data_IF_412907406251
#
_entry.id   IF_412907406251
#
_cell.length_a   1.000
_cell.length_b   1.000
_cell.length_c   1.000
_cell.angle_alpha   90.00
_cell.angle_beta   90.00
_cell.angle_gamma   90.00
#
_symmetry.space_group_name_H-M   'P 1'
#
loop_
_entity.id
_entity.type
_entity.pdbx_description
1 polymer ?
#
# COMPACT_ATOMS: atom_id res chain seq x y z
N UNK A 1 24.98 -22.98 27.38
CA UNK A 1 23.94 -21.86 27.85
C UNK A 1 22.59 -21.86 27.47
N UNK A 2 22.13 -21.42 28.65
CA UNK A 2 20.24 -21.94 28.18
C UNK A 2 19.45 -22.15 27.54
N UNK A 3 19.32 -22.93 27.15
CA UNK A 3 17.80 -23.24 26.23
C UNK A 3 16.61 -22.33 26.52
N UNK A 4 16.52 -21.56 27.38
CA UNK A 4 15.06 -20.67 27.35
C UNK A 4 15.33 -19.41 26.87
N UNK A 5 16.42 -18.92 26.11
CA UNK A 5 15.62 -18.08 24.99
C UNK A 5 15.51 -18.17 23.58
N UNK A 6 15.08 -18.88 23.71
CA UNK A 6 14.55 -19.35 22.37
C UNK A 6 12.87 -19.60 22.03
N UNK A 7 12.28 -19.40 23.00
CA UNK A 7 10.81 -19.28 23.43
C UNK A 7 9.91 -18.01 23.71
N UNK A 8 11.07 -17.15 22.50
CA UNK A 8 10.45 -15.56 23.05
C UNK A 8 10.41 -14.68 21.80
N UNK A 9 10.43 -15.47 20.62
CA UNK A 9 11.07 -14.42 19.66
C UNK A 9 10.22 -14.90 18.27
N UNK A 10 9.45 -15.90 18.52
CA UNK A 10 8.36 -16.63 17.88
C UNK A 10 6.87 -15.30 17.88
N UNK A 11 6.79 -14.49 18.42
CA UNK A 11 5.43 -13.58 18.44
C UNK A 11 5.68 -12.54 17.94
N UNK A 12 6.56 -12.25 16.67
CA UNK A 12 6.33 -11.21 15.69
C UNK A 12 6.92 -11.81 14.57
N UNK A 13 5.42 -11.32 13.80
CA UNK A 13 5.69 -11.99 12.78
C UNK A 13 6.86 -11.49 11.75
N UNK A 14 7.72 -12.36 11.54
CA UNK A 14 9.02 -13.33 10.76
C UNK A 14 9.24 -12.12 9.02
N UNK A 15 9.99 -10.57 9.16
CA UNK A 15 10.01 -10.02 8.33
C UNK A 15 11.78 -10.17 8.31
N UNK A 16 11.99 -11.45 7.28
CA UNK A 16 12.88 -11.46 6.42
C UNK A 16 13.55 -10.64 5.62
N UNK A 17 14.31 -9.73 5.75
CA UNK A 17 15.08 -8.84 5.02
C UNK A 17 16.25 -8.33 5.49
N UNK A 18 17.78 -8.70 6.58
CA UNK A 18 18.64 -7.72 6.90
C UNK A 18 19.62 -8.01 5.38
N UNK A 19 19.65 -7.11 5.62
CA UNK A 19 21.17 -6.43 4.40
C UNK A 19 20.20 -5.80 2.88
N UNK A 20 19.95 -4.93 2.86
CA UNK A 20 20.45 -4.15 1.41
C UNK A 20 20.24 -2.64 1.97
N UNK A 21 21.39 -2.62 1.94
CA UNK A 21 22.37 -1.06 2.18
C UNK A 21 21.94 -0.30 0.76
N UNK A 22 20.33 0.32 1.20
CA UNK A 22 20.36 1.71 0.30
C UNK A 22 18.65 2.05 0.05
N UNK A 23 17.75 2.81 0.83
CA UNK A 23 16.45 3.64 0.47
C UNK A 23 15.34 2.74 -0.38
N UNK A 24 15.89 1.47 0.14
CA UNK A 24 14.48 0.86 -0.76
C UNK A 24 13.10 1.05 0.41
N UNK A 25 12.52 1.95 0.79
CA UNK A 25 11.00 2.36 1.27
C UNK A 25 10.12 1.01 1.23
N UNK A 26 10.19 0.84 2.29
CA UNK A 26 9.34 -0.64 2.89
C UNK A 26 8.11 -0.54 1.96
N UNK A 27 6.89 -1.87 1.68
CA UNK A 27 5.47 -1.42 1.30
C UNK A 27 4.82 -0.87 2.82
N UNK A 28 5.28 -1.56 3.80
CA UNK A 28 4.39 -1.03 4.90
C UNK A 28 4.61 0.38 5.12
N UNK A 29 6.12 1.29 5.20
CA UNK A 29 5.89 2.26 5.59
C UNK A 29 5.35 3.17 4.57
N UNK A 30 5.27 2.82 3.12
CA UNK A 30 3.98 3.55 2.33
C UNK A 30 3.21 3.52 2.71
N UNK A 31 2.40 2.11 2.80
CA UNK A 31 1.17 2.08 4.14
C UNK A 31 0.76 3.36 4.60
N UNK A 32 1.63 3.12 5.77
CA UNK A 32 1.21 3.53 6.96
C UNK A 32 1.79 5.25 6.87
N UNK A 33 2.38 6.09 5.55
CA UNK A 33 2.48 7.18 5.03
C UNK A 33 1.26 7.41 4.68
N UNK A 34 0.25 5.95 3.66
CA UNK A 34 -0.61 6.62 3.04
C UNK A 34 -2.17 6.66 3.93
N UNK A 35 -1.78 5.63 5.01
CA UNK A 35 -2.72 5.58 5.96
C UNK A 35 -3.22 6.67 6.73
N UNK A 36 -2.15 7.65 7.10
CA UNK A 36 -1.51 8.95 7.88
C UNK A 36 -2.62 10.00 6.59
N UNK A 37 -1.84 9.40 5.54
CA UNK A 37 -2.75 10.97 4.86
C UNK A 37 -3.76 10.65 4.54
N UNK A 38 -4.72 9.79 4.46
CA UNK A 38 -6.05 9.38 4.38
C UNK A 38 -6.89 9.83 5.54
N UNK A 39 -6.32 9.73 6.94
CA UNK A 39 -7.11 10.00 7.85
C UNK A 39 -7.14 11.69 7.78
N UNK A 40 -5.95 12.27 6.83
CA UNK A 40 -5.89 13.79 7.20
C UNK A 40 -6.64 14.44 6.07
N UNK A 41 -6.70 14.40 4.93
CA UNK A 41 -7.43 14.26 4.05
C UNK A 41 -8.92 13.66 3.59
N UNK A 42 -9.08 12.50 4.27
CA UNK A 42 -10.26 11.82 3.79
C UNK A 42 -10.14 10.80 2.60
N UNK A 43 -11.04 10.24 2.11
CA UNK A 43 -10.89 9.25 0.69
C UNK A 43 -10.33 9.96 -0.14
N UNK A 44 -10.62 11.50 -0.45
CA UNK A 44 -10.42 12.08 -1.78
C UNK A 44 -9.20 12.29 -1.84
N UNK A 45 -7.92 11.61 -1.05
CA UNK A 45 -6.78 12.13 -0.64
C UNK A 45 -6.26 12.17 -2.25
N UNK A 46 -6.19 11.34 -3.15
CA UNK A 46 -5.65 11.43 -4.79
C UNK A 46 -6.16 12.51 -5.60
N UNK A 47 -6.72 13.60 -5.43
CA UNK A 47 -7.25 14.86 -5.86
C UNK A 47 -6.39 15.62 -5.26
N UNK A 48 -6.01 15.75 -4.00
CA UNK A 48 -5.25 16.74 -2.81
C UNK A 48 -3.80 16.66 -3.27
N UNK A 49 -3.12 15.25 -3.55
CA UNK A 49 -1.79 14.73 -3.68
C UNK A 49 -0.76 15.08 -4.91
N UNK A 50 -2.11 15.84 -5.82
CA UNK A 50 -1.68 16.32 -7.33
C UNK A 50 -0.91 17.15 -7.13
N UNK A 51 -1.22 18.22 -5.95
CA UNK A 51 -0.96 19.32 -6.34
C UNK A 51 0.27 19.69 -5.04
N UNK A 52 -0.12 18.70 -3.94
CA UNK A 52 1.58 19.15 -3.34
C UNK A 52 2.17 17.68 -3.70
N UNK A 53 3.55 18.68 -3.97
CA UNK A 53 4.92 17.98 -4.06
C UNK A 53 5.47 17.23 -3.35
N UNK A 54 5.23 17.62 -2.11
CA UNK A 54 5.83 16.55 -0.99
C UNK A 54 5.58 15.28 -0.96
N UNK A 55 4.06 14.99 -1.82
CA UNK A 55 4.03 13.29 -1.80
C UNK A 55 3.54 13.09 -2.87
N UNK A 56 4.84 13.66 -3.87
CA UNK A 56 4.85 13.39 -5.23
C UNK A 56 5.22 11.34 -5.67
N UNK A 57 6.58 11.15 -4.38
CA UNK A 57 6.58 9.68 -4.07
C UNK A 57 5.76 8.70 -3.64
N UNK A 58 4.55 9.13 -3.00
CA UNK A 58 3.36 8.62 -2.31
C UNK A 58 2.31 8.22 -3.40
N UNK A 59 2.21 9.23 -4.20
CA UNK A 59 1.70 9.26 -5.56
C UNK A 59 2.18 7.98 -6.59
N UNK A 60 3.13 8.58 -6.82
CA UNK A 60 3.80 7.21 -7.84
C UNK A 60 3.49 5.83 -7.04
N UNK A 61 3.76 5.51 -6.05
CA UNK A 61 3.45 4.87 -5.38
C UNK A 61 1.88 3.72 -5.43
N UNK A 62 1.04 4.85 -5.25
CA UNK A 62 -0.47 4.64 -5.34
C UNK A 62 -0.48 4.21 -7.31
N UNK A 63 -0.38 4.97 -8.14
CA UNK A 63 -0.28 4.60 -9.57
C UNK A 63 0.91 3.21 -9.59
N UNK A 64 1.58 2.84 -8.95
CA UNK A 64 2.24 1.56 -9.41
C UNK A 64 1.20 0.15 -8.62
N UNK A 65 0.83 0.67 -7.56
CA UNK A 65 -0.67 -0.11 -7.05
C UNK A 65 -1.49 -0.82 -7.98
N UNK A 66 -1.98 0.76 -8.43
CA UNK A 66 -3.38 0.58 -9.24
C UNK A 66 -2.97 0.02 -10.67
N UNK A 67 -1.88 0.22 -10.92
CA UNK A 67 -0.92 -0.25 -12.51
C UNK A 67 -1.08 -2.33 -12.19
N UNK A 68 -0.28 -2.41 -10.80
CA UNK A 68 -0.17 -4.13 -10.45
C UNK A 68 -1.77 -4.70 -10.42
N UNK A 69 -2.96 -3.53 -9.88
CA UNK A 69 -4.15 -4.17 -9.75
C UNK A 69 -4.54 -4.32 -11.02
N UNK A 70 -4.64 -3.68 -11.88
CA UNK A 70 -4.98 -3.81 -13.69
C UNK A 70 -4.43 -5.02 -14.27
N UNK A 71 -2.81 -5.10 -13.53
CA UNK A 71 -2.18 -6.54 -14.32
C UNK A 71 -2.82 -7.46 -13.60
N UNK A 72 -3.20 -7.99 -12.50
CA UNK A 72 -3.99 -8.45 -11.67
C UNK A 72 -5.72 -8.85 -12.05
N UNK A 73 -5.91 -7.94 -12.74
CA UNK A 73 -7.82 -8.27 -13.54
C UNK A 73 -7.08 -8.74 -14.77
N UNK A 74 -6.60 -8.30 -15.37
CA UNK A 74 -5.87 -8.65 -16.90
C UNK A 74 -5.20 -10.67 -16.81
N UNK A 75 -4.93 -10.74 -15.82
CA UNK A 75 -4.38 -12.25 -15.18
C UNK A 75 -3.04 -12.42 -15.80
N UNK A 76 -2.28 -11.32 -15.68
CA UNK A 76 -0.99 -10.78 -15.92
C UNK A 76 -0.15 -11.03 -14.78
N UNK A 77 0.84 -11.46 -14.45
CA UNK A 77 2.13 -11.62 -13.54
C UNK A 77 2.18 -9.80 -12.74
N UNK A 78 1.49 -10.09 -11.41
CA UNK A 78 1.69 -8.67 -10.43
C UNK A 78 2.24 -8.85 -8.86
N UNK A 79 2.97 -7.91 -8.75
CA UNK A 79 3.77 -8.32 -7.53
C UNK A 79 2.40 -7.77 -6.11
N UNK A 80 1.36 -7.31 -6.61
CA UNK A 80 0.09 -7.19 -5.45
C UNK A 80 -0.07 -8.72 -4.65
N UNK A 81 0.00 -8.93 -3.39
CA UNK A 81 -0.44 -9.82 -2.69
C UNK A 81 -2.23 -10.05 -2.11
N UNK A 82 -2.67 -10.66 -1.62
CA UNK A 82 -4.63 -10.32 -2.12
C UNK A 82 -4.48 -9.89 -0.11
N UNK A 83 -3.40 -9.59 0.54
CA UNK A 83 -3.25 -9.18 2.03
C UNK A 83 -3.10 -7.71 1.80
N UNK A 84 -2.35 -6.76 0.82
CA UNK A 84 -1.78 -5.69 0.56
C UNK A 84 -3.13 -5.12 -0.28
N UNK A 85 -4.12 -6.13 -0.77
CA UNK A 85 -5.39 -5.48 -1.18
C UNK A 85 -6.23 -5.23 -0.65
N UNK A 86 -6.33 -6.34 0.59
CA UNK A 86 -7.37 -6.31 1.93
C UNK A 86 -6.77 -4.77 2.94
N UNK A 87 -5.54 -4.64 3.18
CA UNK A 87 -5.09 -3.77 3.81
C UNK A 87 -5.47 -2.34 2.91
N UNK A 88 -5.30 -2.00 2.05
CA UNK A 88 -5.87 -1.11 1.27
C UNK A 88 -6.87 -0.57 1.07
N UNK A 89 -8.05 -1.64 0.73
CA UNK A 89 -9.50 -1.38 1.16
C UNK A 89 -9.59 -1.25 2.63
N UNK A 90 -9.45 -1.88 3.48
CA UNK A 90 -9.76 -1.12 5.16
C UNK A 90 -9.36 0.35 5.25
N UNK A 91 -8.43 0.74 4.50
CA UNK A 91 -8.49 2.72 4.14
C UNK A 91 -9.29 3.14 3.74
N UNK A 92 -9.88 2.28 3.30
CA UNK A 92 -10.85 3.28 1.78
C UNK A 92 -9.89 3.13 0.33
N UNK A 93 -9.27 2.80 0.45
CA UNK A 93 -8.20 2.79 -1.32
C UNK A 93 -8.99 2.18 -2.39
N UNK A 94 -9.65 3.55 -3.37
CA UNK A 94 -9.89 3.32 -5.13
C UNK A 94 -8.85 2.80 -5.76
N UNK A 95 -9.11 1.81 -5.83
CA UNK A 95 -8.44 1.18 -6.98
C UNK A 95 -8.86 1.59 -8.38
N UNK A 96 -10.16 1.64 -8.59
CA UNK A 96 -10.75 1.80 -9.86
C UNK A 96 -11.15 3.90 -9.26
N UNK A 97 -10.71 4.51 -10.51
CA UNK A 97 -12.12 5.60 -10.52
C UNK A 97 -13.55 4.90 -10.90
N UNK A 98 -13.81 5.01 -9.35
CA UNK A 98 -15.58 4.80 -9.91
C UNK A 98 -15.94 6.27 -10.70
N UNK A 99 -16.33 5.16 -12.08
CA UNK A 99 -16.70 6.08 -12.69
C UNK A 99 -18.42 6.59 -12.35
N UNK A 100 -18.42 7.59 -11.68
CA UNK A 100 -19.53 7.63 -10.77
C UNK A 100 -20.74 8.19 -11.46
N UNK A 101 -21.60 7.88 -12.00
CA UNK A 101 -22.86 7.66 -12.88
C UNK A 101 -22.29 8.35 -14.22
N UNK A 102 -22.56 7.64 -14.78
CA UNK A 102 -23.27 6.86 -16.07
C UNK A 102 -24.59 7.17 -15.27
N UNK A 103 -25.23 8.68 -15.75
CA UNK A 103 -27.28 8.94 -15.63
C UNK A 103 -27.65 8.18 -16.80
N UNK A 104 -27.96 7.02 -16.87
CA UNK A 104 -28.81 5.95 -17.13
C UNK A 104 -30.42 6.94 -17.89
N UNK A 105 -31.10 7.41 -18.88
CA UNK A 105 -31.97 7.96 -19.40
C UNK A 105 -32.01 8.85 -21.02
#
# INVERSE_FOLDING_TARGET
MTEQQIKLLNDVGFKQDQQISKHTISWNERYEELKGYVKKFGPAFFLTIKEDTRYTSLLRWVYFNKRQYKKMECGERNSLTKERISLLNEIGFQWKLEEKLSWDG
#
